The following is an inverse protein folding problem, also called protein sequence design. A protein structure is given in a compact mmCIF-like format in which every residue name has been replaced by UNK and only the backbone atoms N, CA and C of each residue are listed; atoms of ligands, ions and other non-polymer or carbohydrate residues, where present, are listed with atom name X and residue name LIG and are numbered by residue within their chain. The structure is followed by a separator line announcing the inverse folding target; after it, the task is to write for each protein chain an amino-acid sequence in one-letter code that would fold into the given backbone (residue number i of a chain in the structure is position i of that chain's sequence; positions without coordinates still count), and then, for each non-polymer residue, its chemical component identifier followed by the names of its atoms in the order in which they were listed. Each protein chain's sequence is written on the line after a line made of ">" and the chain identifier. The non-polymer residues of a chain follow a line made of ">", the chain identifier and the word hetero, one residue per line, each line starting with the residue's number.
data_IF_500302988793
#
_entry.id   IF_500302988793
#
_cell.length_a   1.000
_cell.length_b   1.000
_cell.length_c   1.000
_cell.angle_alpha   90.00
_cell.angle_beta   90.00
_cell.angle_gamma   90.00
#
_symmetry.space_group_name_H-M   'P 1'
#
loop_
_entity.id
_entity.type
_entity.pdbx_description
1 polymer ?
#
# COMPACT_ATOMS: atom_id res chain seq x y z
N UNK A 1 3.95 17.24 6.86
CA UNK A 1 5.28 17.43 6.56
C UNK A 1 5.54 17.36 4.81
N UNK A 2 6.32 18.06 4.76
CA UNK A 2 7.01 18.15 3.48
C UNK A 2 8.29 17.63 2.99
N UNK A 3 7.94 16.26 2.05
CA UNK A 3 8.60 15.02 1.42
C UNK A 3 10.08 16.10 0.32
N UNK A 4 10.79 15.35 1.09
CA UNK A 4 12.03 16.05 -0.09
C UNK A 4 11.79 14.93 -1.39
N UNK A 5 11.04 15.60 -2.85
CA UNK A 5 11.00 14.68 -3.89
C UNK A 5 12.48 14.36 -4.60
N UNK A 6 13.61 15.05 -4.46
CA UNK A 6 14.69 15.01 -4.93
C UNK A 6 15.41 13.95 -4.31
N UNK A 7 15.34 14.25 -3.44
CA UNK A 7 15.46 13.04 -2.39
C UNK A 7 15.32 11.29 -2.34
N UNK A 8 13.38 11.95 -2.99
CA UNK A 8 13.20 10.29 -3.31
C UNK A 8 13.23 9.91 -4.28
N UNK A 9 13.30 10.72 -5.36
CA UNK A 9 13.75 10.57 -6.73
C UNK A 9 15.32 10.10 -6.49
N UNK A 10 16.48 9.98 -5.89
CA UNK A 10 17.28 9.63 -5.76
C UNK A 10 17.06 7.93 -5.28
N UNK A 11 16.84 7.79 -4.11
CA UNK A 11 15.91 6.45 -3.88
C UNK A 11 15.19 5.30 -4.86
N UNK A 12 14.27 6.12 -5.80
CA UNK A 12 13.46 5.57 -6.43
C UNK A 12 14.61 4.74 -7.41
N UNK A 13 15.66 5.32 -7.99
CA UNK A 13 16.93 5.25 -9.18
C UNK A 13 17.58 4.19 -8.45
N UNK A 14 18.03 3.64 -7.00
CA UNK A 14 18.99 2.68 -6.87
C UNK A 14 18.11 1.42 -6.22
N UNK A 15 18.58 0.27 -7.26
CA UNK A 15 18.04 -0.70 -7.02
C UNK A 15 18.96 -1.08 -4.92
N UNK A 16 20.03 -0.92 -4.62
CA UNK A 16 20.17 -1.05 -3.81
C UNK A 16 19.22 -0.55 -2.49
N UNK A 17 18.59 0.84 -2.86
CA UNK A 17 17.88 1.49 -1.61
C UNK A 17 15.97 1.12 -1.72
N UNK A 18 16.12 0.19 -2.46
CA UNK A 18 14.68 -0.45 -2.40
C UNK A 18 14.82 -1.03 -0.86
N UNK A 19 15.45 -1.55 -0.17
CA UNK A 19 15.32 -1.86 1.36
C UNK A 19 15.00 -0.62 2.09
N UNK A 20 15.18 0.43 2.15
CA UNK A 20 15.37 2.06 2.63
C UNK A 20 14.14 2.08 2.45
N UNK A 21 13.70 2.43 1.09
CA UNK A 21 11.80 2.77 0.62
C UNK A 21 11.06 1.65 1.49
N UNK A 22 11.21 0.36 1.39
CA UNK A 22 10.34 -0.23 2.44
C UNK A 22 10.61 -0.38 3.95
N UNK A 23 11.38 -0.05 4.52
CA UNK A 23 11.44 0.11 6.14
C UNK A 23 10.79 1.83 6.00
N UNK A 24 11.12 2.35 5.28
CA UNK A 24 10.54 4.29 5.36
C UNK A 24 9.07 3.88 5.30
N UNK A 25 8.47 2.71 4.29
CA UNK A 25 7.39 2.83 4.35
C UNK A 25 6.31 2.20 5.41
N UNK A 26 7.39 0.76 5.94
CA UNK A 26 6.92 0.24 7.48
C UNK A 26 7.01 1.09 8.49
N UNK A 27 7.78 2.03 9.07
CA UNK A 27 7.34 3.17 9.89
C UNK A 27 6.79 4.22 9.49
N UNK A 28 6.21 4.76 7.87
CA UNK A 28 4.92 5.14 7.90
C UNK A 28 4.01 4.83 8.40
N UNK A 29 3.52 3.43 7.72
CA UNK A 29 2.51 2.65 8.62
C UNK A 29 2.13 2.35 9.75
N UNK A 30 3.37 1.93 10.49
CA UNK A 30 3.05 2.01 11.76
C UNK A 30 2.83 3.33 12.73
N UNK A 31 3.38 4.55 12.37
CA UNK A 31 3.11 5.96 12.43
C UNK A 31 1.17 6.54 12.03
N UNK A 32 1.04 6.28 10.87
CA UNK A 32 -0.20 6.43 10.66
C UNK A 32 -1.62 5.69 11.17
N UNK A 33 -1.00 3.91 12.01
CA UNK A 33 -1.63 3.06 12.75
C UNK A 33 -1.67 4.00 14.10
N UNK A 34 -0.75 4.03 14.83
CA UNK A 34 -0.52 4.70 15.91
C UNK A 34 -0.90 6.00 16.53
N UNK A 35 -1.10 6.96 15.38
CA UNK A 35 -1.79 7.85 15.54
C UNK A 35 -3.59 7.96 15.00
N UNK A 36 -3.45 7.14 14.78
CA UNK A 36 -5.21 6.57 14.82
C UNK A 36 -5.77 5.85 15.93
N UNK A 37 -4.33 5.36 16.96
CA UNK A 37 -5.22 4.84 18.28
C UNK A 37 -5.07 3.59 17.94
N UNK A 38 -4.48 2.93 16.91
CA UNK A 38 -4.05 1.32 17.14
C UNK A 38 -2.51 1.49 17.71
N UNK A 39 -2.71 0.35 18.66
CA UNK A 39 -1.56 -0.46 19.49
C UNK A 39 -0.70 -1.30 18.08
N UNK A 40 0.38 -1.15 17.53
CA UNK A 40 1.34 -2.04 16.53
C UNK A 40 2.95 -1.84 16.98
N UNK A 41 3.26 -3.14 16.28
CA UNK A 41 4.70 -3.42 16.14
C UNK A 41 5.09 -4.01 14.92
N UNK A 42 6.36 -3.29 14.40
CA UNK A 42 7.02 -3.90 13.59
C UNK A 42 7.43 -5.55 13.71
N UNK A 43 7.27 -6.13 13.04
CA UNK A 43 7.75 -7.25 12.77
C UNK A 43 9.01 -7.88 12.47
N UNK A 44 9.53 -8.98 12.95
CA UNK A 44 11.51 -9.53 12.30
C UNK A 44 11.41 -9.85 11.03
N UNK A 45 12.73 -9.58 10.81
CA UNK A 45 13.05 -9.94 8.97
C UNK A 45 12.64 -10.71 8.77
N UNK A 46 12.43 -11.53 7.24
CA UNK A 46 12.05 -12.65 7.09
C UNK A 46 10.58 -13.43 7.58
N UNK A 47 9.61 -12.89 8.15
CA UNK A 47 8.48 -12.95 8.01
C UNK A 47 7.55 -12.90 7.13
N UNK A 48 6.41 -13.26 6.56
CA UNK A 48 5.66 -13.01 5.62
C UNK A 48 4.57 -11.60 5.42
N UNK A 49 5.12 -10.92 6.72
CA UNK A 49 4.57 -9.65 6.84
C UNK A 49 5.29 -9.26 7.77
N UNK A 50 5.07 -7.48 7.62
CA UNK A 50 5.52 -6.26 8.12
C UNK A 50 5.49 -5.50 9.08
N UNK A 51 4.45 -5.57 9.81
CA UNK A 51 3.84 -4.97 10.86
C UNK A 51 2.56 -6.27 11.73
N UNK A 52 2.34 -6.59 12.60
CA UNK A 52 1.27 -6.79 13.28
C UNK A 52 0.52 -6.00 14.27
N UNK A 53 -0.92 -5.89 13.77
CA UNK A 53 -1.57 -4.65 14.84
C UNK A 53 -2.56 -5.44 15.96
N UNK A 54 -2.87 -4.31 17.06
CA UNK A 54 -3.04 -5.38 18.09
C UNK A 54 -4.54 -4.77 18.16
N UNK A 55 -5.73 -5.96 18.19
CA UNK A 55 -7.13 -5.45 18.24
C UNK A 55 -7.58 -6.05 19.28
N UNK A 56 -7.49 -5.84 19.73
CA UNK A 56 -8.06 -6.17 21.65
C UNK A 56 -8.30 -8.12 21.48
N UNK A 57 -9.06 -8.15 20.53
CA UNK A 57 -9.72 -9.93 20.42
C UNK A 57 -8.60 -10.45 19.51
N UNK A 58 -7.62 -10.01 18.85
CA UNK A 58 -6.57 -10.69 18.07
C UNK A 58 -5.66 -9.91 17.31
N UNK A 59 -4.35 -10.41 16.79
CA UNK A 59 -3.82 -9.72 16.16
C UNK A 59 -4.00 -9.68 14.22
N UNK A 60 -3.60 -8.62 13.85
CA UNK A 60 -3.96 -8.79 12.74
C UNK A 60 -2.61 -8.61 11.91
N UNK A 61 -2.08 -9.19 10.96
CA UNK A 61 -0.83 -9.21 10.43
C UNK A 61 -1.10 -8.75 8.92
N UNK A 62 0.21 -7.75 8.94
CA UNK A 62 0.18 -6.46 7.29
C UNK A 62 1.30 -6.90 7.09
N UNK A 63 0.87 -6.70 5.54
CA UNK A 63 2.07 -6.67 4.78
C UNK A 63 2.11 -5.37 3.96
N UNK A 64 3.28 -4.96 4.06
CA UNK A 64 3.56 -3.10 3.58
C UNK A 64 3.78 -3.21 1.82
N UNK A 65 3.59 -2.08 1.27
CA UNK A 65 3.92 -2.51 0.11
C UNK A 65 3.93 -0.46 -0.38
N UNK A 66 5.08 -0.30 -1.32
CA UNK A 66 5.46 0.85 -1.34
C UNK A 66 5.67 1.28 -2.62
N UNK A 67 5.24 2.41 -3.24
CA UNK A 67 5.60 3.45 -4.41
C UNK A 67 6.38 4.70 -4.11
N UNK A 68 7.12 4.85 -4.70
CA UNK A 68 7.77 6.50 -4.22
C UNK A 68 6.76 7.70 -5.27
N UNK A 69 6.39 7.26 -6.77
CA UNK A 69 5.80 8.09 -7.33
C UNK A 69 4.58 7.89 -7.63
N UNK A 70 3.24 8.61 -8.38
CA UNK A 70 2.46 7.90 -9.59
C UNK A 70 3.13 8.07 -10.75
N UNK A 71 2.30 6.52 -11.63
CA UNK A 71 2.86 6.83 -13.16
C UNK A 71 1.90 6.59 -14.02
N UNK A 72 1.82 7.04 -15.17
CA UNK A 72 0.75 6.92 -15.88
C UNK A 72 1.12 5.13 -16.26
N UNK A 73 -0.70 4.75 -16.01
CA UNK A 73 -0.97 3.48 -15.77
C UNK A 73 -1.56 2.98 -17.21
N UNK A 74 -1.51 3.91 -18.27
CA UNK A 74 -2.26 3.33 -19.37
C UNK A 74 -1.16 2.90 -20.66
N UNK A 75 -0.89 1.80 -21.64
CA UNK A 75 -0.48 1.66 -22.68
C UNK A 75 -0.49 2.79 -23.46
N UNK A 76 0.83 3.06 -24.16
CA UNK A 76 1.13 4.55 -25.13
C UNK A 76 -0.73 4.33 -26.10
N UNK A 77 -0.96 5.73 -25.96
CA UNK A 77 -1.56 6.26 -26.60
C UNK A 77 -3.13 5.85 -26.21
N UNK A 78 -3.41 6.19 -24.97
CA UNK A 78 -4.69 6.39 -24.51
C UNK A 78 -4.45 7.16 -23.18
N UNK A 79 -5.65 8.39 -23.37
CA UNK A 79 -6.04 9.59 -22.26
C UNK A 79 -5.12 8.94 -21.30
N UNK A 80 -4.07 10.13 -20.70
CA UNK A 80 -3.34 9.85 -19.61
C UNK A 80 -4.21 9.57 -18.09
N UNK A 81 -3.58 8.83 -17.33
CA UNK A 81 -3.84 7.67 -16.36
C UNK A 81 -3.11 7.60 -15.17
N UNK A 82 -2.56 8.90 -14.25
CA UNK A 82 -1.62 8.94 -13.61
C UNK A 82 -2.02 8.25 -12.32
N UNK A 83 -1.56 7.34 -11.75
CA UNK A 83 -1.80 7.12 -10.56
C UNK A 83 -1.07 5.73 -9.83
N UNK A 84 -0.95 5.44 -8.29
CA UNK A 84 0.05 4.72 -7.72
C UNK A 84 -0.22 3.11 -8.17
N UNK A 85 1.46 2.21 -8.59
CA UNK A 85 0.68 0.76 -9.06
C UNK A 85 1.09 0.38 -8.27
N UNK A 86 0.96 -1.19 -7.69
CA UNK A 86 1.24 -1.78 -6.23
C UNK A 86 1.27 -3.37 -6.75
N UNK A 87 2.20 -4.06 -6.29
CA UNK A 87 2.28 -5.03 -6.93
C UNK A 87 2.48 -6.13 -5.76
N UNK A 88 1.18 -6.62 -5.46
CA UNK A 88 1.27 -7.65 -4.05
C UNK A 88 1.07 -8.62 -4.20
N UNK A 89 2.48 -8.92 -4.39
CA UNK A 89 3.34 -10.38 -4.21
C UNK A 89 4.52 -10.71 -2.83
N UNK A 90 4.78 -11.68 -3.45
CA UNK A 90 6.16 -12.32 -2.23
C UNK A 90 6.96 -11.72 -3.45
N UNK A 91 8.21 -11.29 -2.97
CA UNK A 91 9.20 -11.25 -4.23
C UNK A 91 9.78 -13.13 -3.80
N UNK A 92 10.43 -13.34 -4.89
CA UNK A 92 10.62 -14.87 -5.43
C UNK A 92 12.16 -14.78 -6.06
N UNK A 93 12.57 -15.84 -6.27
CA UNK A 93 13.96 -16.01 -6.79
C UNK A 93 13.84 -15.51 -8.48
N UNK A 94 14.63 -14.76 -10.00
CA UNK A 94 14.16 -14.63 -10.35
C UNK A 94 13.36 -14.40 -11.25
N UNK A 95 12.74 -13.37 -10.79
CA UNK A 95 11.65 -12.47 -10.46
C UNK A 95 9.81 -13.33 -10.45
N UNK A 96 10.06 -14.74 -10.32
CA UNK A 96 9.23 -15.57 -9.92
C UNK A 96 8.55 -14.79 -8.25
N UNK A 97 7.85 -14.07 -8.49
CA UNK A 97 7.08 -13.48 -7.51
C UNK A 97 6.03 -14.46 -7.33
N UNK A 98 5.47 -14.85 -5.93
CA UNK A 98 3.57 -15.57 -5.90
C UNK A 98 3.05 -14.99 -5.38
N UNK A 99 2.08 -14.95 -5.70
CA UNK A 99 0.60 -14.06 -4.84
C UNK A 99 1.04 -14.43 -3.79
N UNK A 100 0.43 -13.50 -2.49
CA UNK A 100 -0.15 -13.54 -1.06
C UNK A 100 -1.16 -13.92 -1.31
N UNK A 101 -1.03 -15.34 -0.08
CA UNK A 101 -2.52 -15.45 -0.10
C UNK A 101 -2.82 -15.41 1.74
N UNK A 102 -3.97 -15.60 2.30
CA UNK A 102 -3.96 -15.72 3.86
C UNK A 102 -3.37 -16.28 4.86
N UNK A 103 -2.14 -17.33 4.04
CA UNK A 103 -0.83 -17.92 5.16
C UNK A 103 -0.07 -16.74 5.28
N UNK A 104 -0.17 -15.93 4.62
CA UNK A 104 1.04 -14.58 4.55
C UNK A 104 0.44 -13.37 5.52
N UNK A 105 -0.88 -12.63 5.26
CA UNK A 105 -1.50 -11.56 5.98
C UNK A 105 -2.53 -12.14 6.05
N UNK A 106 -3.36 -10.81 6.80
CA UNK A 106 -4.88 -10.57 6.95
C UNK A 106 -5.27 -9.23 5.70
N UNK A 107 -3.72 -8.26 6.02
CA UNK A 107 -4.17 -7.34 5.49
C UNK A 107 -2.60 -6.83 4.60
N UNK A 108 -2.94 -5.67 3.10
CA UNK A 108 -1.89 -5.09 3.12
C UNK A 108 -2.24 -3.65 3.27
N UNK A 109 -0.90 -2.85 3.62
CA UNK A 109 -1.03 -1.56 3.26
C UNK A 109 -0.09 -1.00 2.27
N UNK A 110 -0.62 -0.11 1.57
CA UNK A 110 0.04 0.08 0.52
C UNK A 110 0.23 1.90 0.51
N UNK A 111 1.40 2.21 0.32
CA UNK A 111 2.19 3.59 0.89
C UNK A 111 2.20 4.38 -0.75
N UNK A 112 1.78 5.53 -0.82
CA UNK A 112 2.40 6.12 -1.79
C UNK A 112 3.59 7.00 -0.90
N UNK A 113 4.83 7.20 -1.19
CA UNK A 113 5.74 7.77 -0.02
C UNK A 113 5.69 9.13 -0.64
N UNK A 114 5.84 9.84 -1.73
CA UNK A 114 5.57 11.57 -2.11
C UNK A 114 4.59 11.95 -1.46
N UNK A 115 3.55 11.40 -1.12
CA UNK A 115 2.52 12.18 -0.25
C UNK A 115 2.20 11.78 1.21
N UNK A 116 3.10 10.69 1.52
CA UNK A 116 2.93 9.94 2.47
C UNK A 116 1.48 9.42 2.97
N UNK A 117 0.69 8.88 2.10
CA UNK A 117 -0.74 8.09 2.56
C UNK A 117 -0.41 6.94 2.15
N UNK A 118 -1.42 6.28 3.29
CA UNK A 118 -1.67 4.81 3.33
C UNK A 118 -2.99 4.59 2.51
N UNK A 119 -3.08 3.54 2.43
CA UNK A 119 -4.43 2.33 2.19
C UNK A 119 -4.07 1.03 2.43
N UNK A 120 -5.49 1.05 3.05
CA UNK A 120 -5.40 -0.36 3.98
C UNK A 120 -6.37 -1.30 3.27
N UNK A 121 -6.12 -2.63 2.90
CA UNK A 121 -7.27 -3.49 1.98
C UNK A 121 -7.15 -4.61 2.58
N UNK A 122 -8.50 -5.23 2.72
CA UNK A 122 -8.41 -6.77 2.80
C UNK A 122 -7.81 -7.50 2.02
N UNK A 123 -6.47 -8.55 2.40
CA UNK A 123 -5.51 -9.57 1.23
C UNK A 123 -6.92 -10.43 0.15
N UNK A 124 -7.84 -10.78 0.56
CA UNK A 124 -8.85 -11.30 0.14
C UNK A 124 -9.58 -10.34 -1.14
N UNK A 125 -9.41 -8.53 -1.21
CA UNK A 125 -9.79 -7.92 -2.34
C UNK A 125 -9.23 -7.79 -3.07
N UNK A 126 -7.63 -8.07 -2.50
CA UNK A 126 -6.74 -7.77 -3.30
C UNK A 126 -6.01 -8.53 -4.35
N UNK A 127 -6.23 -8.04 -5.84
CA UNK A 127 -5.78 -8.80 -7.11
C UNK A 127 -4.30 -8.62 -7.24
N UNK A 128 -3.19 -9.41 -7.85
CA UNK A 128 -1.88 -9.36 -8.03
C UNK A 128 -1.31 -8.26 -8.28
N UNK A 129 -2.24 -7.12 -8.53
CA UNK A 129 -1.92 -5.52 -9.12
C UNK A 129 -3.08 -4.77 -8.61
N UNK A 130 -2.08 -3.75 -7.58
CA UNK A 130 -3.55 -2.80 -7.18
C UNK A 130 -2.96 -1.66 -7.90
N UNK A 131 -4.12 -0.70 -8.19
CA UNK A 131 -3.99 0.61 -8.87
C UNK A 131 -4.84 1.84 -7.78
N UNK A 132 -4.12 2.84 -7.58
CA UNK A 132 -5.39 3.99 -6.60
C UNK A 132 -4.55 5.15 -6.95
N UNK A 133 -5.57 6.23 -7.21
CA UNK A 133 -5.58 7.11 -7.71
C UNK A 133 -5.10 8.24 -6.79
N UNK A 134 -3.87 9.58 -7.06
CA UNK A 134 -3.65 10.76 -6.45
C UNK A 134 -5.25 10.88 -6.11
N UNK A 135 -4.89 11.68 -4.46
CA UNK A 135 -6.17 12.26 -4.26
C UNK A 135 -6.53 13.93 -5.32
N UNK A 136 -7.72 13.94 -5.29
CA UNK A 136 -8.20 14.48 -6.32
C UNK A 136 -8.10 14.57 -8.03
N UNK A 137 -7.78 13.27 -8.53
CA UNK A 137 -7.62 12.61 -9.82
C UNK A 137 -9.06 12.55 -9.67
N UNK A 138 -9.45 13.40 -11.40
CA UNK A 138 -10.40 13.56 -11.93
C UNK A 138 -9.98 12.61 -13.51
N UNK A 139 -10.85 11.91 -13.75
CA UNK A 139 -10.25 10.93 -15.22
C UNK A 139 -11.19 11.91 -16.07
N UNK A 140 -9.88 12.20 -17.24
CA UNK A 140 -10.18 13.11 -18.71
C UNK A 140 -10.67 12.26 -19.54
N UNK A 141 -10.79 10.64 -19.42
CA UNK A 141 -11.96 10.04 -20.39
C UNK A 141 -13.30 10.20 -21.27
N UNK A 142 -13.67 10.05 -22.14
CA UNK A 142 -15.30 9.72 -22.15
C UNK A 142 -16.02 8.91 -22.07
N UNK A 143 -15.39 8.10 -21.39
CA UNK A 143 -16.09 6.84 -21.21
C UNK A 143 -16.17 6.31 -19.69
N UNK A 144 -17.08 5.83 -19.33
CA UNK A 144 -17.61 5.39 -17.64
C UNK A 144 -17.03 4.19 -17.49
N UNK A 145 -16.02 4.37 -16.18
CA UNK A 145 -15.13 3.53 -15.47
C UNK A 145 -15.61 2.75 -14.48
N UNK A 146 -14.93 1.85 -14.01
CA UNK A 146 -15.45 1.18 -12.40
C UNK A 146 -14.96 2.69 -11.27
N UNK A 147 -15.53 2.78 -10.26
CA UNK A 147 -15.33 3.46 -9.13
C UNK A 147 -14.10 4.03 -9.04
N UNK A 148 -13.41 5.03 -9.28
CA UNK A 148 -12.17 5.86 -8.33
C UNK A 148 -11.80 5.96 -7.04
N UNK A 149 -10.81 5.10 -6.45
CA UNK A 149 -10.78 5.00 -5.10
C UNK A 149 -9.39 5.83 -5.11
N UNK A 150 -9.11 7.00 -4.19
CA UNK A 150 -8.22 7.91 -4.10
C UNK A 150 -7.30 7.14 -3.26
N UNK A 151 -5.82 6.99 -2.75
CA UNK A 151 -5.08 5.98 -2.15
C UNK A 151 -5.46 6.70 -0.49
N UNK A 152 -6.01 7.80 -0.33
CA UNK A 152 -6.18 8.50 1.04
C UNK A 152 -7.81 7.81 1.30
N UNK A 153 -8.43 7.14 0.89
CA UNK A 153 -9.64 6.53 0.74
C UNK A 153 -10.09 5.49 1.10
N UNK A 154 -9.23 4.49 1.80
CA UNK A 154 -9.03 3.06 2.44
C UNK A 154 -8.42 3.45 4.02
N UNK A 155 -9.09 3.98 5.01
CA UNK A 155 -8.27 4.10 6.00
C UNK A 155 -8.50 2.42 6.60
N UNK A 156 -7.63 2.28 7.89
CA UNK A 156 -7.30 1.36 8.68
C UNK A 156 -8.50 0.85 9.18
N UNK A 157 -9.74 1.47 10.07
CA UNK A 157 -10.65 0.96 10.02
C UNK A 157 -12.09 0.60 9.60
N UNK A 158 -11.91 1.23 7.92
CA UNK A 158 -12.84 0.94 7.03
C UNK A 158 -11.97 -0.92 6.67
N UNK A 159 -11.13 -1.06 6.74
CA UNK A 159 -10.59 -2.47 6.37
C UNK A 159 -10.78 -3.57 7.32
N UNK A 160 -10.70 -3.05 8.42
CA UNK A 160 -10.85 -4.17 9.66
C UNK A 160 -13.23 -4.38 9.78
N UNK A 161 -13.49 -3.48 9.46
CA UNK A 161 -15.06 -3.38 8.86
C UNK A 161 -14.97 -4.58 7.88
N UNK A 162 -14.29 -4.26 6.83
CA UNK A 162 -14.52 -5.26 5.58
C UNK A 162 -14.17 -6.92 5.92
N UNK A 163 -13.19 -6.82 6.79
CA UNK A 163 -12.86 -8.12 7.33
C UNK A 163 -13.76 -8.82 7.81
N UNK A 164 -14.80 -8.35 8.33
CA UNK A 164 -15.82 -9.06 9.19
C UNK A 164 -15.82 -8.62 10.68
N UNK A 165 -15.47 -7.18 11.55
CA UNK A 165 -15.17 -7.10 12.61
C UNK A 165 -16.66 -6.04 12.62
N UNK A 166 -17.70 -7.18 13.15
CA UNK A 166 -18.90 -6.44 14.00
C UNK A 166 -18.49 -5.45 14.94
N UNK A 167 -18.27 -4.45 15.39
CA UNK A 167 -18.52 -3.16 16.37
C UNK A 167 -17.22 -3.27 16.71
N UNK A 168 -16.30 -2.57 16.39
CA UNK A 168 -15.44 -1.74 16.95
C UNK A 168 -15.96 -0.71 17.46
#
# INVERSE_FOLDING_TARGET
>A
MNVDHDVLRRLAKGGANALDIGKAAEHLVCADLILSGYRCYLSDQGLSYDIVVDVEVRLIRVQVKATCFPSNMNARGRAERIGYTFHVRKRGKLARGRRLSEEHCDLVALVALDIQAVAYLPLREVGQCCQLMPPGHAFAGKFKRSRIVPITGLPFADALKRMGGQNV
#
